data_IF_843170485390
#
_entry.id   IF_843170485390
#
_cell.length_a   1.000
_cell.length_b   1.000
_cell.length_c   1.000
_cell.angle_alpha   90.00
_cell.angle_beta   90.00
_cell.angle_gamma   90.00
#
_symmetry.space_group_name_H-M   'P 1'
#
loop_
_entity.id
_entity.type
_entity.pdbx_description
1 polymer ?
#
# COMPACT_ATOMS: atom_id res chain seq x y z
N UNK A 1 -12.29 13.63 8.57
CA UNK A 1 -12.08 14.34 7.45
C UNK A 1 -11.38 14.22 6.58
N UNK A 2 -11.02 15.62 6.61
CA UNK A 2 -9.82 15.62 5.47
C UNK A 2 -8.52 15.39 6.55
N UNK A 3 -8.45 15.77 7.59
CA UNK A 3 -7.22 14.73 7.79
C UNK A 3 -6.79 13.68 7.75
N UNK A 4 -8.14 12.57 7.81
CA UNK A 4 -7.77 11.14 7.53
C UNK A 4 -7.39 10.86 6.19
N UNK A 5 -7.74 11.60 5.37
CA UNK A 5 -7.59 11.59 3.79
C UNK A 5 -5.53 12.10 3.66
N UNK A 6 -5.04 12.83 4.47
CA UNK A 6 -3.84 12.98 4.23
C UNK A 6 -2.85 12.14 5.24
N UNK A 7 -3.52 11.74 6.40
CA UNK A 7 -2.81 10.56 7.16
C UNK A 7 -2.76 8.84 6.31
N UNK A 8 -3.59 8.97 5.44
CA UNK A 8 -3.61 7.95 4.69
C UNK A 8 -2.71 7.67 3.78
N UNK A 9 -2.58 9.23 3.07
CA UNK A 9 -1.06 9.01 2.05
C UNK A 9 -0.04 9.01 2.73
N UNK A 10 0.00 9.58 3.54
CA UNK A 10 1.29 9.98 4.72
C UNK A 10 1.86 8.50 4.88
N UNK A 11 0.77 7.90 5.52
CA UNK A 11 0.90 6.37 5.89
C UNK A 11 1.25 5.40 4.65
N UNK A 12 1.16 5.33 3.56
CA UNK A 12 0.96 4.70 2.77
C UNK A 12 2.03 5.08 2.02
N UNK A 13 2.98 6.54 1.76
CA UNK A 13 4.36 6.59 1.62
C UNK A 13 5.50 6.11 2.52
N UNK A 14 5.29 5.72 4.07
CA UNK A 14 5.76 5.00 4.97
C UNK A 14 5.88 4.09 5.14
N UNK A 15 4.84 3.31 4.33
CA UNK A 15 5.02 1.56 3.60
C UNK A 15 5.88 1.48 2.86
N UNK A 16 5.45 2.34 1.42
CA UNK A 16 6.76 2.31 0.34
C UNK A 16 7.84 2.04 1.05
N UNK A 17 8.08 3.42 1.54
CA UNK A 17 9.80 3.40 2.18
C UNK A 17 10.41 2.66 3.19
N UNK A 18 9.68 1.90 3.95
CA UNK A 18 9.74 0.57 4.64
C UNK A 18 10.21 -0.18 3.49
N UNK A 19 9.75 -1.04 2.57
CA UNK A 19 9.98 -1.88 1.58
C UNK A 19 10.85 -1.05 0.62
N UNK A 20 10.97 0.06 0.49
CA UNK A 20 12.45 0.00 -0.31
C UNK A 20 13.46 -0.18 0.46
N UNK A 21 13.60 0.01 1.62
CA UNK A 21 14.48 0.23 2.60
C UNK A 21 15.20 -1.56 2.83
N UNK A 22 14.35 -2.51 2.50
CA UNK A 22 14.11 -3.65 3.06
C UNK A 22 12.79 -5.05 2.13
N UNK A 23 13.06 -5.06 0.84
CA UNK A 23 12.00 -5.45 0.20
C UNK A 23 11.69 -6.67 0.64
N UNK A 24 12.62 -7.43 1.35
CA UNK A 24 12.06 -8.88 2.26
C UNK A 24 10.86 -8.51 2.87
N UNK A 25 10.51 -6.82 3.42
CA UNK A 25 9.51 -6.62 4.36
C UNK A 25 8.07 -7.30 3.50
N UNK A 26 8.15 -7.36 2.45
CA UNK A 26 6.71 -8.05 1.85
C UNK A 26 6.75 -8.84 1.83
N UNK A 27 7.56 -10.11 2.57
CA UNK A 27 7.48 -11.25 2.84
C UNK A 27 6.92 -11.71 4.48
N UNK A 28 6.63 -10.33 5.15
CA UNK A 28 6.17 -10.52 6.57
C UNK A 28 5.41 -9.26 6.81
N UNK A 29 4.76 -8.79 5.30
CA UNK A 29 4.05 -7.26 5.63
C UNK A 29 3.17 -6.67 7.16
N UNK A 30 2.91 -8.06 7.88
CA UNK A 30 1.88 -7.41 9.14
C UNK A 30 3.59 -7.31 10.34
N UNK A 31 4.33 -7.97 10.42
CA UNK A 31 5.57 -7.86 11.69
C UNK A 31 6.58 -6.98 11.15
N UNK A 32 6.43 -6.33 9.29
CA UNK A 32 7.77 -5.10 9.30
C UNK A 32 6.61 -4.15 8.66
N UNK A 33 5.76 -4.27 8.24
CA UNK A 33 5.44 -3.23 7.90
C UNK A 33 3.71 -2.61 8.50
N UNK A 34 2.97 -3.32 8.93
CA UNK A 34 1.86 -3.27 9.55
C UNK A 34 2.02 -2.72 11.13
N UNK A 35 2.98 -3.23 11.84
CA UNK A 35 2.98 -3.36 13.09
C UNK A 35 3.56 -2.12 13.59
N UNK A 36 4.91 -1.98 12.73
CA UNK A 36 6.04 -0.53 12.90
C UNK A 36 4.76 0.67 12.48
N UNK A 37 3.93 0.70 11.89
CA UNK A 37 3.55 1.66 11.40
C UNK A 37 2.34 2.24 12.19
N UNK A 38 1.37 0.93 12.93
CA UNK A 38 0.82 0.98 13.97
C UNK A 38 1.09 1.54 15.40
N UNK A 39 2.24 1.08 15.73
CA UNK A 39 3.28 1.82 16.87
C UNK A 39 3.74 3.00 16.34
N UNK A 40 3.38 3.34 15.48
CA UNK A 40 4.14 4.68 15.20
C UNK A 40 2.81 6.06 15.41
N UNK A 41 1.68 5.39 14.63
CA UNK A 41 0.27 6.22 14.61
C UNK A 41 -0.62 5.88 16.13
N UNK A 42 -0.08 5.32 17.09
CA UNK A 42 -0.87 4.88 18.16
C UNK A 42 -2.25 4.24 17.78
N UNK A 43 -2.00 2.86 17.11
CA UNK A 43 -3.03 2.36 16.70
C UNK A 43 -3.05 0.80 16.30
N UNK A 44 -3.91 -0.33 16.19
CA UNK A 44 -3.87 -1.22 15.59
C UNK A 44 -2.84 -1.49 14.04
N UNK A 45 -2.39 -2.98 14.01
CA UNK A 45 -1.97 -3.09 12.71
C UNK A 45 -3.26 -2.94 11.20
N UNK A 46 -4.31 -3.84 12.12
CA UNK A 46 -5.64 -4.19 11.20
C UNK A 46 -6.04 -2.63 10.84
N UNK A 47 -5.82 -1.45 11.63
CA UNK A 47 -5.88 -0.24 11.07
C UNK A 47 -5.22 -0.28 9.84
N UNK A 48 -3.92 -0.13 9.79
CA UNK A 48 -3.23 0.23 8.40
C UNK A 48 -3.75 -0.79 7.76
N UNK A 49 -3.58 -1.96 7.77
CA UNK A 49 -4.20 -2.77 7.09
C UNK A 49 -5.05 -2.77 6.03
N UNK A 50 -6.33 -1.84 6.54
CA UNK A 50 -8.00 -1.85 6.56
C UNK A 50 -7.73 -0.43 5.17
N UNK A 51 -6.63 0.97 6.04
CA UNK A 51 -6.30 1.81 5.40
C UNK A 51 -6.02 1.66 3.98
N UNK A 52 -4.91 0.78 3.86
CA UNK A 52 -4.37 0.04 2.43
C UNK A 52 -5.15 -0.38 1.35
N UNK A 53 -6.35 -1.10 2.45
CA UNK A 53 -6.87 -1.44 1.32
C UNK A 53 -8.11 -0.89 0.94
N UNK A 54 -8.25 0.48 1.45
CA UNK A 54 -9.22 1.01 1.10
C UNK A 54 -8.37 2.42 -0.11
N UNK A 55 -7.54 2.14 0.01
CA UNK A 55 -6.67 2.93 -0.53
C UNK A 55 -6.40 2.08 -2.10
N UNK A 56 -6.30 0.90 -2.03
CA UNK A 56 -6.49 -0.01 -3.44
C UNK A 56 -7.62 0.20 -4.09
N UNK A 57 -9.10 -0.09 -3.54
CA UNK A 57 -10.26 -0.14 -3.67
C UNK A 57 -10.51 1.39 -4.39
N UNK A 58 -9.85 2.43 -3.68
CA UNK A 58 -10.55 3.62 -4.39
C UNK A 58 -9.43 3.96 -5.49
N UNK A 59 -8.13 3.20 -5.51
CA UNK A 59 -7.46 3.41 -7.11
C UNK A 59 -7.99 2.80 -7.84
N UNK A 60 -8.54 1.56 -7.85
CA UNK A 60 -9.10 0.41 -8.70
C UNK A 60 -10.32 1.34 -9.60
N UNK A 61 -11.23 1.87 -8.48
CA UNK A 61 -12.33 2.42 -8.72
C UNK A 61 -12.24 3.49 -9.84
N UNK A 62 -11.01 4.10 -9.04
CA UNK A 62 -10.83 5.54 -9.98
C UNK A 62 -10.35 5.20 -11.54
N UNK A 63 -9.37 4.21 -11.33
CA UNK A 63 -8.66 4.11 -12.33
C UNK A 63 -8.01 2.82 -12.74
N UNK A 64 -8.48 1.88 -13.05
CA UNK A 64 -8.28 0.52 -13.22
C UNK A 64 -7.01 0.36 -13.86
N UNK A 65 -6.76 1.05 -14.90
CA UNK A 65 -5.88 0.84 -15.92
C UNK A 65 -4.65 1.21 -15.61
N UNK A 66 -4.72 2.23 -14.61
CA UNK A 66 -3.46 2.61 -13.78
C UNK A 66 -2.87 1.89 -13.03
N UNK A 67 -3.61 1.45 -12.44
CA UNK A 67 -3.64 0.18 -11.33
C UNK A 67 -2.88 -0.95 -12.44
N UNK A 68 -3.53 -1.48 -13.03
CA UNK A 68 -2.76 -2.57 -13.94
C UNK A 68 -1.28 -2.48 -14.59
N UNK A 69 -1.52 -1.12 -14.92
CA UNK A 69 0.11 -0.79 -15.62
C UNK A 69 1.16 -0.76 -14.18
N UNK A 70 0.87 -0.36 -13.08
CA UNK A 70 1.84 -0.16 -12.22
C UNK A 70 2.06 -2.01 -11.64
N UNK A 71 1.05 -2.80 -11.75
CA UNK A 71 1.10 -4.07 -11.45
C UNK A 71 2.05 -4.83 -12.73
N UNK A 72 1.91 -4.43 -13.97
CA UNK A 72 2.77 -4.90 -15.35
C UNK A 72 2.05 -6.27 -15.80
N UNK A 73 1.03 -6.68 -15.19
CA UNK A 73 0.08 -7.55 -15.98
C UNK A 73 -1.59 -7.54 -15.54
N UNK A 74 -2.16 -7.62 -16.22
CA UNK A 74 -3.70 -7.86 -16.48
C UNK A 74 -4.29 -8.11 -14.63
N UNK A 75 -4.58 -7.42 -14.09
CA UNK A 75 -5.47 -7.64 -13.22
C UNK A 75 -6.91 -8.18 -13.38
N UNK A 76 -7.50 -9.53 -13.21
CA UNK A 76 -8.73 -9.74 -12.94
C UNK A 76 -10.10 -8.87 -12.02
N UNK A 77 -9.49 -8.13 -10.99
CA UNK A 77 -10.06 -7.16 -10.29
C UNK A 77 -9.57 -6.85 -8.91
N UNK A 78 -9.58 -6.03 -8.46
CA UNK A 78 -9.16 -5.07 -7.13
C UNK A 78 -8.00 -5.51 -6.32
N UNK A 79 -6.81 -5.50 -6.23
CA UNK A 79 -5.86 -5.97 -5.60
C UNK A 79 -5.87 -6.08 -4.16
N UNK A 80 -5.49 -6.80 -3.58
CA UNK A 80 -5.52 -6.55 -2.32
C UNK A 80 -4.42 -5.72 -1.51
N UNK A 81 -4.25 -5.38 -0.05
CA UNK A 81 -3.54 -4.49 0.40
C UNK A 81 -2.36 -5.04 0.14
N UNK A 82 -1.90 -6.14 -0.01
CA UNK A 82 -0.36 -6.86 -0.02
C UNK A 82 -0.29 -6.83 -1.65
N UNK A 83 -0.84 -6.73 -2.29
CA UNK A 83 -0.82 -7.00 -3.67
C UNK A 83 -0.53 -5.47 -4.22
N UNK A 84 -1.33 -4.57 -3.45
CA UNK A 84 -1.31 -3.40 -4.00
C UNK A 84 -0.06 -2.43 -3.72
N UNK A 85 0.57 -2.69 -2.29
CA UNK A 85 1.85 -2.55 -1.65
C UNK A 85 2.96 -3.24 -3.20
N UNK A 86 2.79 -4.09 -3.36
CA UNK A 86 3.46 -4.44 -4.31
C UNK A 86 3.76 -3.87 -5.83
N UNK A 87 2.36 -3.85 -6.29
CA UNK A 87 2.18 -3.09 -7.20
C UNK A 87 2.81 -1.69 -7.53
N UNK A 88 2.48 -0.91 -6.31
CA UNK A 88 3.15 0.54 -6.04
C UNK A 88 4.42 0.22 -6.24
N UNK A 89 5.22 -0.44 -5.38
CA UNK A 89 6.89 -0.85 -5.16
C UNK A 89 7.66 -0.62 -6.47
N UNK A 90 7.16 -2.04 -7.57
CA UNK A 90 7.07 -2.02 -8.81
C UNK A 90 7.06 -1.01 -9.70
N UNK A 91 6.04 0.07 -9.40
CA UNK A 91 5.97 0.54 -10.24
C UNK A 91 7.18 1.85 -10.17
N UNK A 92 7.35 2.02 -8.80
CA UNK A 92 8.11 3.05 -8.53
C UNK A 92 9.64 2.42 -9.08
N UNK A 93 9.97 1.39 -8.76
CA UNK A 93 11.54 0.71 -8.99
C UNK A 93 11.50 0.67 -10.59
N UNK A 94 10.48 0.60 -11.16
CA UNK A 94 10.48 0.78 -12.74
C UNK A 94 10.53 2.17 -13.42
N UNK A 95 10.08 2.86 -12.37
CA UNK A 95 9.92 4.36 -12.64
C UNK A 95 8.60 4.55 -13.76
N UNK A 96 7.62 4.05 -13.08
CA UNK A 96 5.89 4.15 -13.80
C UNK A 96 5.40 5.29 -12.84
#
# INVERSE_FOLDING_TARGET
>A
GSEMCIRDSHTLSEALRLICEQEDRLEAVQKEIYEPLADRHCCDWTAIQSMIRRAAQTAWATNPTQVQRLAGYPLTGCPSAVQFLELLYNGMVRGV
#
